data_IF_830032025498
#
_entry.id   IF_830032025498
#
_cell.length_a   1.000
_cell.length_b   1.000
_cell.length_c   1.000
_cell.angle_alpha   90.00
_cell.angle_beta   90.00
_cell.angle_gamma   90.00
#
_symmetry.space_group_name_H-M   'P 1'
#
loop_
_entity.id
_entity.type
_entity.pdbx_description
1 polymer ?
#
# COMPACT_ATOMS: atom_id res chain seq x y z
N UNK A 1 24.85 8.22 -17.96
CA UNK A 1 24.69 7.40 -17.82
C UNK A 1 23.77 6.78 -16.72
N UNK A 2 24.27 7.84 -15.24
CA UNK A 2 24.08 7.43 -14.24
C UNK A 2 22.47 8.07 -13.54
N UNK A 3 22.27 9.60 -14.08
CA UNK A 3 21.08 10.45 -14.06
C UNK A 3 19.95 9.74 -15.00
N UNK A 4 20.27 8.70 -15.81
CA UNK A 4 19.08 7.91 -16.37
C UNK A 4 18.34 7.01 -15.64
N UNK A 5 18.90 6.67 -14.16
CA UNK A 5 19.02 5.45 -13.38
C UNK A 5 17.72 5.68 -12.67
N UNK A 6 18.05 7.34 -12.10
CA UNK A 6 17.46 8.19 -11.17
C UNK A 6 16.28 8.05 -11.54
N UNK A 7 16.15 8.94 -13.02
CA UNK A 7 14.52 9.30 -12.98
C UNK A 7 13.62 7.70 -13.44
N UNK A 8 14.23 6.86 -13.66
CA UNK A 8 13.43 5.58 -13.89
C UNK A 8 12.95 4.85 -12.76
N UNK A 9 13.45 5.05 -11.54
CA UNK A 9 13.80 4.41 -10.08
C UNK A 9 12.71 5.63 -9.66
N UNK A 10 12.66 7.15 -9.74
CA UNK A 10 11.53 7.47 -9.06
C UNK A 10 10.07 7.12 -9.74
N UNK A 11 10.10 6.87 -11.29
CA UNK A 11 8.86 7.10 -12.21
C UNK A 11 8.04 5.73 -11.57
N UNK A 12 9.32 4.73 -11.07
CA UNK A 12 8.81 3.36 -10.84
C UNK A 12 7.85 3.30 -9.31
N UNK A 13 8.46 4.18 -8.99
CA UNK A 13 8.38 4.83 -7.27
C UNK A 13 7.20 5.33 -7.18
N UNK A 14 6.86 6.61 -7.65
CA UNK A 14 5.81 6.78 -8.10
C UNK A 14 4.25 6.29 -8.86
N UNK A 15 4.96 4.93 -9.76
CA UNK A 15 3.72 4.31 -10.40
C UNK A 15 3.68 3.25 -8.56
N UNK A 16 4.04 3.01 -7.93
CA UNK A 16 3.91 2.08 -6.61
C UNK A 16 3.12 2.69 -5.57
N UNK A 17 3.47 4.03 -5.25
CA UNK A 17 2.36 5.32 -4.57
C UNK A 17 1.11 4.69 -5.41
N UNK A 18 1.29 5.06 -6.42
CA UNK A 18 -0.41 4.87 -7.21
C UNK A 18 -1.07 4.30 -7.22
N UNK A 19 -0.51 2.69 -7.48
CA UNK A 19 -0.32 1.23 -7.45
C UNK A 19 -1.55 1.40 -5.84
N UNK A 20 -0.59 1.61 -4.73
CA UNK A 20 -1.34 1.90 -3.17
C UNK A 20 -2.38 2.54 -2.90
N UNK A 21 -2.30 3.30 -3.76
CA UNK A 21 -3.69 4.77 -3.44
C UNK A 21 -4.67 4.52 -4.68
N UNK A 22 -5.05 3.41 -5.26
CA UNK A 22 -6.00 3.11 -6.24
C UNK A 22 -6.32 1.61 -5.97
N UNK A 23 -7.89 1.49 -6.62
CA UNK A 23 -8.25 -0.17 -6.99
C UNK A 23 -7.15 -0.58 -7.45
N UNK A 24 -7.41 -2.22 -7.39
CA UNK A 24 -7.79 -2.83 -6.51
C UNK A 24 -7.28 -2.87 -5.53
N UNK A 25 -6.15 -1.95 -4.89
CA UNK A 25 -5.35 -2.34 -3.94
C UNK A 25 -6.02 -1.28 -2.47
N UNK A 26 -6.31 -0.40 -2.85
CA UNK A 26 -6.95 0.44 -2.12
C UNK A 26 -8.76 0.04 -2.33
N UNK A 27 -9.68 -0.25 -1.56
CA UNK A 27 -10.60 -1.06 -1.45
C UNK A 27 -11.65 -0.01 -0.65
N UNK A 28 -13.30 -0.43 -1.09
CA UNK A 28 -13.80 0.50 0.13
C UNK A 28 -14.20 -0.49 1.17
N UNK A 29 -14.09 -0.65 2.26
CA UNK A 29 -14.49 -1.33 3.36
C UNK A 29 -15.73 -1.51 3.42
N UNK A 30 -15.76 -3.28 3.75
CA UNK A 30 -16.99 -4.57 3.62
C UNK A 30 -16.88 -4.70 5.03
N UNK A 31 -18.32 -4.47 6.01
CA UNK A 31 -18.45 -4.87 7.00
C UNK A 31 -18.60 -6.61 7.41
N UNK A 32 -18.81 -7.45 6.11
CA UNK A 32 -18.74 -8.77 6.27
C UNK A 32 -17.57 -9.23 5.74
N UNK A 33 -16.58 -8.59 5.11
CA UNK A 33 -15.54 -9.61 5.36
C UNK A 33 -14.49 -8.88 6.23
N UNK A 34 -13.51 -10.33 6.71
CA UNK A 34 -12.60 -11.04 7.35
C UNK A 34 -11.71 -9.42 7.48
N UNK A 35 -11.58 -8.84 8.49
CA UNK A 35 -10.36 -7.62 8.76
C UNK A 35 -8.99 -7.89 9.49
N UNK A 36 -8.34 -7.72 9.37
CA UNK A 36 -7.04 -8.10 9.09
C UNK A 36 -5.85 -6.43 9.99
N UNK A 37 -5.50 -6.28 11.03
CA UNK A 37 -5.05 -4.97 11.45
C UNK A 37 -3.17 -5.68 11.90
N UNK A 38 -2.64 -4.81 11.03
CA UNK A 38 -1.06 -5.11 11.27
C UNK A 38 -0.72 -3.79 12.00
N UNK A 39 0.12 -3.92 13.12
CA UNK A 39 1.12 -2.70 13.69
C UNK A 39 2.31 -2.93 14.29
N UNK A 40 3.36 -1.80 13.78
CA UNK A 40 4.04 -1.73 14.49
C UNK A 40 4.72 -0.41 14.88
N UNK A 41 5.88 -0.28 15.52
CA UNK A 41 6.00 0.51 16.31
C UNK A 41 7.36 0.67 16.69
N UNK A 42 7.83 2.46 16.31
CA UNK A 42 9.74 2.62 17.09
C UNK A 42 9.60 3.61 18.04
N UNK A 43 10.80 3.74 18.46
CA UNK A 43 10.99 4.88 19.25
C UNK A 43 10.06 6.19 18.63
N UNK A 44 10.28 6.38 17.78
CA UNK A 44 9.94 7.55 17.17
C UNK A 44 8.10 7.85 16.24
N UNK A 45 7.51 6.16 16.25
CA UNK A 45 6.43 6.80 15.70
C UNK A 45 5.57 5.22 15.59
N UNK A 46 4.28 5.23 15.45
CA UNK A 46 3.62 3.90 15.37
C UNK A 46 2.82 4.09 13.80
N UNK A 47 2.66 2.56 13.09
CA UNK A 47 2.14 2.45 11.90
C UNK A 47 1.42 1.32 12.06
N UNK A 48 0.36 1.52 11.07
CA UNK A 48 -0.24 0.25 10.94
C UNK A 48 -0.71 -0.09 9.45
N UNK A 49 -1.06 -1.16 9.24
CA UNK A 49 -2.17 -1.37 7.75
C UNK A 49 -3.43 -2.14 8.11
N UNK A 50 -4.41 -2.12 7.77
CA UNK A 50 -5.83 -2.22 7.99
C UNK A 50 -6.23 -3.24 6.42
N UNK A 51 -6.25 -4.26 6.22
CA UNK A 51 -6.58 -4.92 5.30
C UNK A 51 -7.77 -5.84 5.62
N UNK A 52 -8.61 -6.35 4.36
CA UNK A 52 -9.74 -6.98 4.47
C UNK A 52 -9.32 -8.38 3.52
N UNK A 53 -9.78 -9.44 3.63
CA UNK A 53 -9.59 -10.57 2.94
C UNK A 53 -11.12 -10.62 1.96
N UNK A 54 -10.72 -10.72 0.38
CA UNK A 54 -11.46 -10.28 -0.67
C UNK A 54 -12.42 -11.51 -0.64
N UNK A 55 -13.48 -10.81 -0.55
CA UNK A 55 -14.38 -11.75 -1.44
C UNK A 55 -14.58 -12.72 -2.25
N UNK A 56 -13.53 -11.95 -3.58
CA UNK A 56 -13.65 -12.25 -4.81
C UNK A 56 -13.20 -13.86 -4.62
N UNK A 57 -14.17 -14.64 -5.05
CA UNK A 57 -13.81 -15.94 -5.56
C UNK A 57 -13.24 -15.84 -7.21
#
# INVERSE_FOLDING_TARGET
NIVNLTSLLSKEFEALKKAFTTAPILAHFSEIARTLIETDASDYAVAGIISQYSSLK
#
